data_IF_430844711315
#
_entry.id   IF_430844711315
#
_cell.length_a   1.000
_cell.length_b   1.000
_cell.length_c   1.000
_cell.angle_alpha   90.00
_cell.angle_beta   90.00
_cell.angle_gamma   90.00
#
_symmetry.space_group_name_H-M   'P 1'
#
loop_
_entity.id
_entity.type
_entity.pdbx_description
1 polymer ?
#
# COMPACT_ATOMS: atom_id res chain seq x y z
N UNK A 1 1.79 17.60 33.28
CA UNK A 1 0.69 16.58 32.89
C UNK A 1 1.26 16.30 32.00
N UNK A 2 1.17 15.43 30.66
CA UNK A 2 1.86 15.27 30.00
C UNK A 2 0.98 15.25 28.86
N UNK A 3 0.46 15.79 27.61
CA UNK A 3 -0.32 16.11 26.72
C UNK A 3 -1.05 14.86 25.73
N UNK A 4 -0.75 13.26 25.96
CA UNK A 4 -0.48 12.72 25.87
C UNK A 4 -2.25 11.41 25.57
N UNK A 5 -3.23 12.08 26.16
CA UNK A 5 -4.32 11.37 26.15
C UNK A 5 -5.47 11.73 25.38
N UNK A 6 -5.36 12.73 24.53
CA UNK A 6 -6.18 13.44 23.17
C UNK A 6 -6.94 12.72 22.71
N UNK A 7 -6.72 11.39 22.46
CA UNK A 7 -7.47 10.25 21.87
C UNK A 7 -8.59 9.48 22.66
N UNK A 8 -9.96 9.77 21.50
CA UNK A 8 -11.06 9.29 22.65
C UNK A 8 -10.79 7.51 23.26
N UNK A 9 -11.03 7.23 23.83
CA UNK A 9 -10.45 5.68 24.32
C UNK A 9 -12.36 5.08 24.13
N UNK A 10 -11.82 4.02 23.42
CA UNK A 10 -13.59 3.33 23.27
C UNK A 10 -12.97 2.02 24.03
N UNK A 11 -14.16 1.44 25.13
CA UNK A 11 -13.94 -0.02 25.79
C UNK A 11 -14.98 -0.68 24.83
N UNK A 12 -14.18 -1.65 24.20
CA UNK A 12 -14.93 -2.99 22.99
C UNK A 12 -15.29 -3.95 23.64
N UNK A 13 -16.37 -4.01 23.45
CA UNK A 13 -16.85 -5.46 23.80
C UNK A 13 -17.18 -6.72 22.90
N UNK A 14 -15.94 -7.67 23.52
CA UNK A 14 -15.81 -8.74 22.18
C UNK A 14 -16.13 -9.85 22.98
N UNK A 15 -15.59 -11.80 22.28
CA UNK A 15 -16.04 -12.28 22.95
C UNK A 15 -14.29 -12.88 23.68
N UNK A 16 -14.33 -13.64 24.59
CA UNK A 16 -12.70 -14.02 24.80
C UNK A 16 -11.81 -14.73 23.94
N UNK A 17 -12.24 -15.46 23.20
CA UNK A 17 -11.94 -16.34 22.07
C UNK A 17 -11.13 -15.23 20.75
N UNK A 18 -12.13 -14.16 21.00
CA UNK A 18 -11.68 -12.57 19.60
C UNK A 18 -10.37 -12.01 20.61
N UNK A 19 -10.20 -12.04 21.74
CA UNK A 19 -9.51 -10.86 22.31
C UNK A 19 -8.13 -11.94 22.75
N UNK A 20 -8.24 -13.18 22.35
CA UNK A 20 -6.97 -14.42 22.41
C UNK A 20 -6.53 -13.97 20.96
N UNK A 21 -6.98 -14.02 19.93
CA UNK A 21 -6.70 -14.23 18.56
C UNK A 21 -5.85 -12.52 18.82
N UNK A 22 -6.73 -11.62 18.94
CA UNK A 22 -6.10 -10.24 18.77
C UNK A 22 -4.63 -10.51 20.27
N UNK A 23 -4.82 -11.17 21.21
CA UNK A 23 -3.57 -11.07 22.07
C UNK A 23 -2.59 -11.39 21.70
N UNK A 24 -2.65 -12.48 20.32
CA UNK A 24 -1.82 -13.57 20.23
C UNK A 24 -0.99 -13.15 18.98
N UNK A 25 -1.56 -12.23 17.94
CA UNK A 25 -1.13 -11.22 16.78
C UNK A 25 -0.78 -10.18 17.19
N UNK A 26 -1.00 -9.69 18.43
CA UNK A 26 -0.30 -7.86 19.06
C UNK A 26 0.84 -8.74 19.43
N UNK A 27 1.10 -10.18 19.67
CA UNK A 27 2.62 -10.44 19.94
C UNK A 27 3.19 -11.11 19.09
N UNK A 28 2.81 -11.59 18.06
CA UNK A 28 3.77 -11.54 16.54
C UNK A 28 4.14 -10.45 16.06
N UNK A 29 3.28 -9.61 15.99
CA UNK A 29 3.87 -8.16 15.45
C UNK A 29 4.25 -7.01 16.30
N UNK A 30 4.43 -7.91 17.50
CA UNK A 30 4.95 -6.86 18.47
C UNK A 30 4.91 -6.03 18.91
N UNK A 31 3.65 -4.95 19.00
CA UNK A 31 2.56 -4.39 19.26
C UNK A 31 1.99 -4.50 20.15
N UNK A 32 1.40 -3.52 20.94
CA UNK A 32 0.42 -3.63 22.11
C UNK A 32 -1.09 -4.01 21.31
N UNK A 33 -1.82 -4.35 21.91
CA UNK A 33 -2.99 -4.92 21.64
C UNK A 33 -4.30 -3.89 21.07
N UNK A 34 -3.90 -2.73 21.27
CA UNK A 34 -5.10 -1.20 20.74
C UNK A 34 -3.85 -1.11 19.95
N UNK A 35 -2.55 -0.85 19.35
CA UNK A 35 -1.79 -0.60 18.28
C UNK A 35 -2.46 -1.97 17.23
N UNK A 36 -2.89 -3.04 17.51
CA UNK A 36 -3.18 -3.98 17.01
C UNK A 36 -4.32 -3.79 15.92
N UNK A 37 -5.10 -3.68 16.65
CA UNK A 37 -7.09 -3.21 16.88
C UNK A 37 -6.86 -2.10 15.30
N UNK A 38 -5.88 -0.75 16.24
CA UNK A 38 -5.71 0.28 14.93
C UNK A 38 -5.55 -0.07 13.90
N UNK A 39 -3.95 -1.06 13.44
CA UNK A 39 -4.00 -1.42 12.15
C UNK A 39 -4.62 -2.11 11.39
N UNK A 40 -5.27 -3.05 11.79
CA UNK A 40 -6.24 -3.99 11.51
C UNK A 40 -7.29 -3.24 10.43
N UNK A 41 -7.97 -1.94 11.78
CA UNK A 41 -9.16 -1.14 11.48
C UNK A 41 -8.75 -0.33 10.09
N UNK A 42 -7.85 0.44 10.34
CA UNK A 42 -7.28 0.58 9.02
C UNK A 42 -6.71 -0.50 7.66
N UNK A 43 -6.31 -0.94 7.66
CA UNK A 43 -5.83 -2.05 6.59
C UNK A 43 -7.52 -2.00 6.07
N UNK A 44 -8.84 -2.48 7.28
CA UNK A 44 -9.96 -2.84 6.60
C UNK A 44 -10.20 -1.50 5.43
N UNK A 45 -9.95 -0.53 5.80
CA UNK A 45 -10.31 0.50 4.88
C UNK A 45 -9.20 0.73 3.56
N UNK A 46 -8.09 0.28 4.07
CA UNK A 46 -6.97 0.29 2.58
C UNK A 46 -7.28 -1.11 1.43
N UNK A 47 -7.75 -2.29 2.13
CA UNK A 47 -7.49 -3.31 1.40
C UNK A 47 -8.76 -3.52 0.35
N UNK A 48 -9.68 -2.63 0.42
CA UNK A 48 -10.95 -2.39 -0.69
C UNK A 48 -9.86 -1.86 -2.07
N UNK A 49 -8.93 -1.37 -1.92
CA UNK A 49 -8.73 -0.14 -2.74
C UNK A 49 -7.88 -1.18 -4.24
N UNK A 50 -7.07 -2.02 -4.12
CA UNK A 50 -6.99 -2.84 -5.07
C UNK A 50 -7.75 -4.13 -5.71
N UNK A 51 -8.58 -4.11 -4.54
CA UNK A 51 -9.76 -5.72 -5.03
C UNK A 51 -11.12 -5.03 -5.38
N UNK A 52 -11.36 -4.02 -5.43
CA UNK A 52 -12.83 -3.41 -5.63
C UNK A 52 -12.79 -3.09 -7.12
N UNK A 53 -11.29 -2.29 -7.55
CA UNK A 53 -11.45 -1.95 -9.12
C UNK A 53 -10.33 -2.55 -10.27
N UNK A 54 -11.11 -3.14 -11.04
CA UNK A 54 -10.63 -4.07 -12.06
C UNK A 54 -9.76 -3.60 -13.08
N UNK A 55 -9.48 -2.33 -13.07
CA UNK A 55 -8.21 -1.66 -13.83
C UNK A 55 -7.01 -1.62 -12.82
N UNK A 56 -7.44 -1.79 -11.32
CA UNK A 56 -6.18 -1.26 -10.33
C UNK A 56 -5.57 -2.48 -10.29
N UNK A 57 -6.67 -4.16 -10.70
CA UNK A 57 -6.24 -5.21 -11.16
C UNK A 57 -5.66 -5.41 -11.86
N UNK A 58 -5.67 -5.35 -13.37
CA UNK A 58 -5.04 -5.17 -14.35
C UNK A 58 -3.77 -5.03 -14.25
N UNK A 59 -3.56 -3.27 -13.93
CA UNK A 59 -2.28 -2.53 -13.98
C UNK A 59 -1.32 -3.44 -13.06
N UNK A 60 -1.91 -4.43 -11.88
CA UNK A 60 -1.17 -4.80 -10.72
C UNK A 60 -0.70 -5.92 -11.61
N UNK A 61 -1.35 -6.82 -12.37
CA UNK A 61 -1.11 -7.91 -13.00
C UNK A 61 -0.16 -7.82 -14.00
N UNK A 62 -0.37 -6.18 -15.28
CA UNK A 62 0.68 -6.08 -15.82
C UNK A 62 1.98 -6.06 -15.34
N UNK A 63 2.21 -5.14 -14.01
CA UNK A 63 3.51 -5.07 -13.61
C UNK A 63 4.28 -5.90 -13.22
N UNK A 64 3.12 -6.99 -12.68
CA UNK A 64 3.94 -8.31 -11.94
C UNK A 64 4.08 -8.98 -13.16
N UNK A 65 3.66 -9.62 -14.29
CA UNK A 65 4.49 -9.56 -15.34
C UNK A 65 5.70 -9.49 -15.99
N UNK A 66 5.53 -7.89 -15.94
CA UNK A 66 6.97 -7.29 -15.93
C UNK A 66 7.68 -7.82 -14.96
N UNK A 67 7.87 -7.48 -14.03
CA UNK A 67 8.83 -7.57 -12.99
C UNK A 67 9.05 -9.72 -13.11
N UNK A 68 8.14 -10.20 -13.40
CA UNK A 68 8.57 -11.60 -13.34
C UNK A 68 9.61 -11.55 -14.87
N UNK A 69 9.27 -11.50 -15.29
CA UNK A 69 9.81 -11.50 -16.86
C UNK A 69 11.48 -10.26 -16.65
N UNK A 70 11.40 -9.20 -15.80
CA UNK A 70 12.46 -8.90 -15.53
C UNK A 70 13.27 -9.39 -14.54
N UNK A 71 13.20 -10.40 -13.53
CA UNK A 71 13.49 -10.65 -12.89
C UNK A 71 14.83 -12.03 -13.24
N UNK A 72 14.47 -12.82 -14.45
CA UNK A 72 15.52 -13.06 -15.26
C UNK A 72 16.58 -12.49 -16.16
N UNK A 73 16.71 -11.22 -15.92
CA UNK A 73 17.63 -10.49 -16.30
C UNK A 73 18.12 -9.95 -15.31
N UNK A 74 19.64 -10.22 -15.35
CA UNK A 74 20.32 -9.85 -14.46
C UNK A 74 20.81 -8.18 -14.14
N UNK A 75 19.99 -7.43 -14.55
CA UNK A 75 19.88 -5.89 -14.26
C UNK A 75 18.33 -5.66 -15.19
N UNK A 76 17.68 -4.73 -14.63
CA UNK A 76 17.45 -3.91 -13.76
C UNK A 76 17.39 -4.35 -12.41
N UNK A 77 17.98 -4.11 -11.49
CA UNK A 77 17.59 -4.86 -9.53
C UNK A 77 16.14 -4.40 -9.41
N UNK A 78 15.58 -5.19 -8.58
CA UNK A 78 14.15 -4.80 -8.30
C UNK A 78 13.78 -3.23 -7.67
N UNK A 79 14.52 -2.89 -6.90
CA UNK A 79 14.44 -1.40 -6.61
C UNK A 79 14.46 -0.39 -7.85
N UNK A 80 15.23 -0.64 -8.50
CA UNK A 80 15.36 0.25 -9.97
C UNK A 80 13.72 -0.10 -10.59
N UNK A 81 13.42 -1.01 -10.33
CA UNK A 81 12.23 -1.80 -11.74
C UNK A 81 10.49 -0.54 -10.83
N UNK A 82 10.80 -1.22 -8.75
CA UNK A 82 10.31 -0.59 -8.24
C UNK A 82 10.10 1.57 -8.46
N UNK A 83 11.36 1.74 -8.30
CA UNK A 83 11.20 3.34 -8.68
C UNK A 83 11.02 4.09 -10.16
N UNK A 84 10.88 2.84 -11.43
CA UNK A 84 10.35 3.08 -12.38
C UNK A 84 8.56 3.26 -12.22
N UNK A 85 8.68 2.71 -11.63
CA UNK A 85 6.78 2.55 -11.17
C UNK A 85 6.70 3.16 -10.72
N UNK A 86 6.84 3.70 -9.44
CA UNK A 86 6.69 4.84 -8.76
C UNK A 86 6.68 6.24 -9.53
N UNK A 87 7.62 6.08 -9.74
CA UNK A 87 7.94 7.43 -10.89
C UNK A 87 6.53 7.61 -11.99
N UNK A 88 5.92 6.69 -12.83
CA UNK A 88 5.42 5.94 -13.80
C UNK A 88 3.87 6.39 -13.30
N UNK A 89 3.76 6.11 -12.01
CA UNK A 89 2.28 6.00 -11.23
C UNK A 89 2.19 7.80 -10.68
N UNK A 90 3.37 8.38 -10.43
CA UNK A 90 2.89 9.69 -9.55
C UNK A 90 3.43 10.98 -10.70
N UNK A 91 3.78 10.23 -11.87
CA UNK A 91 3.66 11.54 -13.15
C UNK A 91 2.37 12.43 -12.94
N UNK A 92 1.90 13.23 -12.57
CA UNK A 92 1.06 14.17 -12.45
C UNK A 92 0.36 14.73 -13.90
N UNK A 93 -0.74 14.55 -13.91
CA UNK A 93 -1.33 14.82 -15.66
C UNK A 93 -0.53 16.09 -16.21
N UNK A 94 -0.05 16.94 -15.94
CA UNK A 94 0.70 18.23 -16.21
C UNK A 94 2.09 17.55 -16.97
N UNK A 95 2.85 17.15 -16.49
CA UNK A 95 4.03 16.31 -16.67
C UNK A 95 3.94 15.59 -17.80
N UNK A 96 2.51 14.86 -17.63
CA UNK A 96 2.34 13.67 -18.91
C UNK A 96 2.08 14.42 -20.41
N UNK A 97 1.22 15.34 -20.03
CA UNK A 97 0.81 16.37 -21.21
C UNK A 97 1.87 16.96 -21.54
N UNK A 98 3.16 17.53 -20.95
CA UNK A 98 4.43 18.20 -21.55
C UNK A 98 5.18 16.68 -22.11
N UNK A 99 5.46 16.10 -21.70
CA UNK A 99 6.49 14.88 -22.43
C UNK A 99 5.48 14.17 -23.76
N UNK A 100 4.27 14.24 -23.78
CA UNK A 100 3.48 14.30 -25.21
C UNK A 100 3.40 15.32 -25.87
N UNK A 101 3.50 16.50 -25.50
CA UNK A 101 3.82 17.48 -26.22
C UNK A 101 4.77 18.03 -27.07
N UNK A 102 6.10 17.72 -26.21
CA UNK A 102 7.49 17.87 -26.76
C UNK A 102 7.62 16.71 -27.90
N UNK A 103 6.75 15.77 -27.72
CA UNK A 103 6.96 14.83 -28.74
C UNK A 103 6.20 15.34 -30.44
N UNK A 104 5.60 16.08 -30.18
CA UNK A 104 4.49 17.18 -30.78
C UNK A 104 5.69 18.20 -32.01
N UNK A 105 6.58 18.30 -31.11
CA UNK A 105 7.42 19.46 -32.10
C UNK A 105 8.30 19.28 -32.84
N UNK A 106 9.06 17.92 -33.31
CA UNK A 106 9.62 17.57 -34.12
C UNK A 106 8.98 17.70 -35.79
N UNK A 107 9.92 18.57 -36.58
CA UNK A 107 9.15 18.66 -38.10
C UNK A 107 10.46 17.34 -38.69
#
# INVERSE_FOLDING_TARGET
MSENQRDPQYKLRWSEELREKISQSAKQHNRSMNADIVARLEESFTSGLVASDPYKRMLLAVIAGILAEQADREKPSFEEAIDRIIKAIMIDESTLQNMLSVNKKAP
#
